data_IF_731508205210
#
_entry.id   IF_731508205210
#
_cell.length_a   1.000
_cell.length_b   1.000
_cell.length_c   1.000
_cell.angle_alpha   90.00
_cell.angle_beta   90.00
_cell.angle_gamma   90.00
#
_symmetry.space_group_name_H-M   'P 1'
#
loop_
_entity.id
_entity.type
_entity.pdbx_description
1 polymer ?
#
# COMPACT_ATOMS: atom_id res chain seq x y z
N UNK A 1 17.72 -0.53 -39.39
CA UNK A 1 18.56 -0.36 -37.59
C UNK A 1 17.17 0.17 -37.12
N UNK A 2 16.65 -0.38 -36.66
CA UNK A 2 15.20 -0.09 -35.19
C UNK A 2 15.99 1.38 -34.84
N UNK A 3 15.40 2.00 -34.26
CA UNK A 3 15.53 3.16 -33.14
C UNK A 3 13.38 3.92 -32.57
N UNK A 4 13.37 2.81 -32.47
CA UNK A 4 12.18 3.06 -31.28
C UNK A 4 12.95 3.18 -30.20
N UNK A 5 13.48 4.05 -29.82
CA UNK A 5 13.70 4.83 -28.33
C UNK A 5 12.51 5.97 -28.02
N UNK A 6 11.06 5.40 -28.72
CA UNK A 6 10.24 6.16 -27.53
C UNK A 6 10.64 6.62 -26.79
N UNK A 7 10.44 7.97 -26.48
CA UNK A 7 10.34 8.62 -25.04
C UNK A 7 9.18 7.89 -24.02
N UNK A 8 9.38 7.01 -23.28
CA UNK A 8 8.32 6.57 -22.35
C UNK A 8 7.82 7.50 -21.59
N UNK A 9 6.56 8.38 -22.19
CA UNK A 9 5.78 9.47 -21.58
C UNK A 9 5.43 9.08 -19.99
N UNK A 10 5.50 7.45 -19.48
CA UNK A 10 4.85 7.44 -18.66
C UNK A 10 5.38 8.22 -17.29
N UNK A 11 4.48 8.18 -16.14
CA UNK A 11 4.82 8.82 -14.67
C UNK A 11 5.67 7.56 -14.00
N UNK A 12 6.60 7.76 -13.71
CA UNK A 12 7.07 6.74 -12.86
C UNK A 12 6.90 7.42 -11.28
N UNK A 13 5.98 6.22 -10.53
CA UNK A 13 5.81 6.62 -9.43
C UNK A 13 6.91 6.51 -8.21
N UNK A 14 7.98 6.03 -8.65
CA UNK A 14 9.28 6.30 -7.82
C UNK A 14 9.89 7.80 -8.02
N UNK A 15 9.70 8.40 -8.87
CA UNK A 15 9.91 9.75 -9.26
C UNK A 15 9.08 11.20 -8.72
N UNK A 16 8.22 10.70 -8.16
CA UNK A 16 7.19 11.31 -7.52
C UNK A 16 7.89 11.96 -6.35
N UNK A 17 7.80 13.71 -5.78
CA UNK A 17 8.28 13.21 -4.59
C UNK A 17 6.62 12.73 -3.75
N UNK A 18 6.95 12.44 -2.34
CA UNK A 18 6.13 11.77 -1.62
C UNK A 18 4.81 12.39 -1.36
N UNK A 19 4.82 14.31 -1.68
CA UNK A 19 3.23 14.78 -1.73
C UNK A 19 2.21 14.52 -2.84
N UNK A 20 3.48 14.41 -4.62
CA UNK A 20 2.73 14.19 -4.97
C UNK A 20 2.12 12.98 -5.07
N UNK A 21 3.14 11.17 -4.49
CA UNK A 21 2.69 10.36 -5.00
C UNK A 21 1.20 9.98 -3.60
N UNK A 22 1.42 10.96 -2.53
CA UNK A 22 -0.19 10.86 -2.23
C UNK A 22 -1.28 11.59 -2.39
N UNK A 23 -1.09 12.26 -3.13
CA UNK A 23 -2.26 13.27 -3.80
C UNK A 23 -2.69 12.30 -5.01
N UNK A 24 -1.35 11.67 -5.30
CA UNK A 24 -1.64 10.55 -6.78
C UNK A 24 -3.03 9.38 -5.83
N UNK A 25 -2.45 9.23 -4.76
CA UNK A 25 -3.12 7.99 -4.36
C UNK A 25 -4.73 8.52 -3.78
N UNK A 26 -4.82 9.90 -3.14
CA UNK A 26 -6.21 10.45 -3.11
C UNK A 26 -6.86 10.08 -4.20
N UNK A 27 -6.61 11.07 -5.28
CA UNK A 27 -7.38 11.41 -6.44
C UNK A 27 -7.70 9.56 -7.26
N UNK A 28 -6.81 8.58 -6.85
CA UNK A 28 -7.29 7.44 -7.18
C UNK A 28 -8.29 6.83 -6.20
N UNK A 29 -8.30 7.00 -4.74
CA UNK A 29 -9.22 6.95 -4.05
C UNK A 29 -10.42 7.65 -4.25
N UNK A 30 -10.84 9.01 -4.52
CA UNK A 30 -11.91 9.79 -5.21
C UNK A 30 -12.34 9.00 -5.76
N UNK A 31 -11.63 8.44 -7.41
CA UNK A 31 -11.98 7.74 -7.94
C UNK A 31 -13.04 6.70 -7.90
N UNK A 32 -12.54 6.06 -7.32
CA UNK A 32 -12.75 4.85 -6.51
C UNK A 32 -14.16 4.98 -5.82
N UNK A 33 -14.19 6.45 -5.59
CA UNK A 33 -15.92 6.72 -4.52
C UNK A 33 -15.64 6.45 -3.36
N UNK A 34 -14.35 6.98 -2.68
CA UNK A 34 -14.34 7.61 -1.41
C UNK A 34 -15.04 8.92 -1.40
N UNK A 35 -16.24 8.91 0.13
CA UNK A 35 -16.95 9.84 0.03
C UNK A 35 -16.15 11.57 0.57
N UNK A 36 -15.36 11.18 0.83
CA UNK A 36 -14.77 12.06 2.08
C UNK A 36 -13.14 11.78 2.40
N UNK A 37 -12.30 12.72 2.28
CA UNK A 37 -10.98 12.23 2.65
C UNK A 37 -9.87 13.37 3.05
N UNK A 38 -9.89 13.26 4.66
CA UNK A 38 -9.33 13.80 5.74
C UNK A 38 -7.60 13.75 5.72
N UNK A 39 -6.85 15.02 5.54
CA UNK A 39 -5.53 14.82 5.93
C UNK A 39 -4.95 14.66 7.20
N UNK A 40 -4.41 13.62 7.55
CA UNK A 40 -3.99 14.11 8.84
C UNK A 40 -2.12 14.13 8.69
N UNK A 41 -1.54 15.50 9.36
CA UNK A 41 -0.41 15.42 9.55
C UNK A 41 0.63 14.71 10.17
N UNK A 42 1.65 13.47 9.70
CA UNK A 42 2.48 12.25 10.16
C UNK A 42 3.41 12.92 10.47
N UNK A 43 4.67 12.43 11.58
CA UNK A 43 5.27 12.84 12.50
C UNK A 43 6.82 12.82 11.39
N UNK A 44 6.74 12.03 10.07
CA UNK A 44 7.99 12.07 9.42
C UNK A 44 7.39 13.13 8.27
N UNK A 45 6.94 14.05 8.20
CA UNK A 45 6.81 15.00 7.40
C UNK A 45 5.37 14.71 6.05
N UNK A 46 5.06 13.12 6.34
CA UNK A 46 4.37 13.02 5.04
C UNK A 46 2.58 13.14 5.50
N UNK A 47 1.74 12.89 4.64
CA UNK A 47 -0.03 12.86 5.16
C UNK A 47 -0.58 11.55 4.87
N UNK A 48 -0.86 11.03 6.17
CA UNK A 48 -1.53 10.19 6.50
C UNK A 48 -2.68 10.64 6.02
N UNK A 49 -3.82 9.57 5.29
CA UNK A 49 -5.57 10.07 4.99
C UNK A 49 -6.31 9.19 5.89
N UNK A 50 -7.56 9.82 6.42
CA UNK A 50 -8.27 9.12 6.24
C UNK A 50 -9.45 8.81 5.65
N UNK A 51 -9.94 7.90 5.15
CA UNK A 51 -11.07 7.87 4.07
C UNK A 51 -12.48 7.33 4.81
N UNK A 52 -13.69 7.96 5.16
CA UNK A 52 -14.71 7.59 5.22
C UNK A 52 -15.89 7.56 4.38
N UNK A 53 -16.80 6.20 4.16
CA UNK A 53 -17.82 6.24 3.25
C UNK A 53 -18.70 6.39 4.76
N UNK A 54 -19.96 6.95 3.92
CA UNK A 54 -21.35 7.57 5.23
C UNK A 54 -22.61 6.30 4.96
N UNK A 55 -22.09 5.37 4.67
CA UNK A 55 -23.21 3.97 4.40
C UNK A 55 -23.45 3.74 6.32
N UNK A 56 -24.35 4.07 6.41
CA UNK A 56 -24.67 4.07 8.28
C UNK A 56 -24.67 2.53 8.78
N UNK A 57 -25.12 1.62 7.64
CA UNK A 57 -25.21 0.40 7.93
C UNK A 57 -23.49 -0.52 7.38
N UNK A 58 -22.62 -0.16 6.90
CA UNK A 58 -21.18 -0.59 6.68
C UNK A 58 -20.30 0.60 7.10
N UNK A 59 -20.80 1.53 7.70
CA UNK A 59 -20.11 2.66 8.02
C UNK A 59 -18.90 2.71 9.11
N UNK A 60 -17.57 3.48 8.85
CA UNK A 60 -16.54 2.89 9.39
C UNK A 60 -15.10 3.91 8.82
N UNK A 61 -14.72 4.49 9.81
CA UNK A 61 -13.48 4.88 9.68
C UNK A 61 -12.56 4.22 8.82
N UNK A 62 -11.87 4.34 7.45
CA UNK A 62 -11.16 3.51 6.58
C UNK A 62 -9.94 4.21 6.70
N UNK A 63 -8.22 3.88 7.23
CA UNK A 63 -7.26 4.59 7.21
C UNK A 63 -6.35 4.24 6.53
N UNK A 64 -5.80 5.40 5.46
CA UNK A 64 -5.58 4.90 3.93
C UNK A 64 -3.94 5.32 4.52
N UNK A 65 -3.14 4.78 3.89
CA UNK A 65 -1.51 5.26 4.18
C UNK A 65 -0.56 5.06 3.11
N UNK A 66 -0.40 6.00 2.84
CA UNK A 66 0.57 5.77 1.14
C UNK A 66 2.20 5.84 1.25
N UNK A 67 2.84 5.26 1.34
CA UNK A 67 4.37 5.31 1.38
C UNK A 67 4.91 4.75 0.09
N UNK A 68 5.81 6.06 -0.32
CA UNK A 68 6.92 5.78 -1.79
C UNK A 68 8.02 4.27 -1.27
N UNK A 69 7.86 3.12 -1.38
CA UNK A 69 9.32 2.04 -1.22
C UNK A 69 9.79 1.98 -2.06
N UNK A 70 11.38 1.63 -2.30
CA UNK A 70 11.98 1.17 -3.34
C UNK A 70 12.33 0.02 -2.67
N UNK A 71 11.63 -1.44 -1.77
CA UNK A 71 11.86 -3.04 -1.35
C UNK A 71 10.75 -3.46 -1.22
N UNK A 72 11.50 -4.62 -0.04
CA UNK A 72 10.43 -5.21 0.56
C UNK A 72 10.04 -4.78 1.30
N UNK A 73 8.77 -4.34 1.73
CA UNK A 73 7.80 -3.89 3.09
C UNK A 73 7.70 -5.08 3.81
N UNK A 74 8.17 -4.62 4.84
CA UNK A 74 7.99 -5.53 5.99
C UNK A 74 6.71 -5.57 7.00
N UNK A 75 6.94 -6.35 7.72
CA UNK A 75 5.95 -6.38 9.25
C UNK A 75 5.71 -5.62 9.92
N UNK A 76 6.74 -4.51 9.86
CA UNK A 76 6.94 -3.10 10.78
C UNK A 76 5.81 -2.24 10.37
N UNK A 77 6.17 -2.37 9.15
CA UNK A 77 4.83 -0.96 8.52
C UNK A 77 3.06 -1.62 8.76
N UNK A 78 2.95 -3.20 8.56
CA UNK A 78 1.54 -2.91 8.77
C UNK A 78 1.45 -3.51 10.43
N UNK A 79 2.37 -3.31 11.33
CA UNK A 79 2.19 -3.28 12.69
C UNK A 79 1.99 -1.64 13.17
N UNK A 80 2.49 -0.25 12.13
CA UNK A 80 2.76 0.64 12.90
C UNK A 80 0.86 1.26 12.25
N UNK A 81 0.93 0.39 11.12
CA UNK A 81 -0.60 0.77 11.06
C UNK A 81 -1.49 0.72 11.57
N UNK A 82 -1.34 -0.68 12.39
CA UNK A 82 -2.51 -1.12 13.05
C UNK A 82 -2.47 -0.06 14.56
N UNK A 83 -1.30 0.07 14.95
CA UNK A 83 -2.04 1.57 16.23
C UNK A 83 -2.08 2.53 15.55
N UNK A 84 -1.65 3.10 14.33
CA UNK A 84 -2.39 4.38 13.96
C UNK A 84 -4.42 4.04 13.64
N UNK A 85 -4.13 2.83 12.96
CA UNK A 85 -5.57 2.51 13.13
C UNK A 85 -6.01 2.43 14.66
N UNK A 86 -5.61 2.38 15.70
CA UNK A 86 -6.17 2.02 16.60
C UNK A 86 -6.58 3.56 17.56
N UNK A 87 -5.29 4.60 17.06
CA UNK A 87 -5.27 5.75 17.60
C UNK A 87 -6.74 6.63 16.65
N UNK A 88 -6.73 6.46 15.41
CA UNK A 88 -8.18 6.92 15.19
C UNK A 88 -9.18 6.48 15.13
N UNK A 89 -9.53 5.18 15.94
CA UNK A 89 -10.73 4.24 15.64
C UNK A 89 -11.19 3.58 14.77
N UNK A 90 -10.57 3.70 13.33
CA UNK A 90 -10.61 2.89 11.99
C UNK A 90 -11.01 1.17 12.23
N UNK A 91 -11.94 1.21 11.50
CA UNK A 91 -12.27 -0.23 11.06
C UNK A 91 -11.95 -1.14 9.90
N UNK A 92 -11.20 -0.30 9.14
CA UNK A 92 -10.17 -1.30 8.58
C UNK A 92 -9.61 0.44 7.78
N UNK A 93 -7.96 -0.51 7.31
CA UNK A 93 -7.12 -0.10 6.98
C UNK A 93 -6.54 -0.19 5.61
N UNK A 94 -5.68 0.45 4.64
CA UNK A 94 -5.50 0.50 3.51
C UNK A 94 -3.68 0.94 3.65
N UNK A 95 -3.11 -0.11 3.20
CA UNK A 95 -1.33 0.48 2.90
C UNK A 95 -1.00 0.09 1.37
N UNK A 96 -0.77 1.55 0.94
CA UNK A 96 -0.29 1.78 -0.69
C UNK A 96 1.14 1.92 -0.79
N UNK A 97 1.81 1.75 -1.87
CA UNK A 97 3.55 1.22 -1.52
C UNK A 97 3.83 1.00 -3.32
N UNK A 98 4.66 1.95 -3.80
CA UNK A 98 5.11 1.92 -5.19
C UNK A 98 5.77 0.53 -5.08
N UNK A 99 6.03 -0.22 -3.63
CA UNK A 99 6.84 -1.67 -4.12
C UNK A 99 6.03 -3.22 -3.40
N UNK A 100 6.76 -3.80 -3.06
CA UNK A 100 5.80 -5.23 -2.73
C UNK A 100 6.03 -5.70 -1.27
N UNK A 101 5.21 -6.38 -1.04
CA UNK A 101 4.94 -7.01 0.31
C UNK A 101 5.76 -7.95 0.79
N UNK A 102 6.15 -8.58 1.86
CA UNK A 102 6.27 -10.23 2.33
C UNK A 102 5.59 -10.70 2.54
N UNK A 103 5.23 -12.12 2.42
CA UNK A 103 4.18 -13.19 3.11
C UNK A 103 3.54 -13.05 4.07
N UNK A 104 4.55 -12.39 5.17
CA UNK A 104 4.60 -12.35 6.63
C UNK A 104 3.38 -10.75 6.78
N UNK A 105 3.59 -10.35 6.44
CA UNK A 105 3.23 -8.96 5.86
C UNK A 105 1.50 -8.80 5.69
N UNK A 106 1.45 -9.94 4.44
CA UNK A 106 0.20 -10.15 3.84
C UNK A 106 -0.81 -10.93 4.81
N UNK A 107 0.29 -12.22 5.42
CA UNK A 107 -0.68 -12.91 6.99
C UNK A 107 -1.24 -11.65 7.63
N UNK A 108 -0.69 -11.19 7.97
CA UNK A 108 -1.03 -9.95 8.94
C UNK A 108 -1.61 -9.30 8.94
N UNK A 109 -1.65 -8.86 7.20
CA UNK A 109 -2.83 -7.52 6.81
C UNK A 109 -4.30 -8.63 7.10
N UNK A 110 -4.60 -9.34 6.34
CA UNK A 110 -5.69 -10.10 6.01
C UNK A 110 -5.98 -10.44 8.06
N UNK A 111 -5.79 -10.92 8.57
CA UNK A 111 -6.00 -10.67 10.18
C UNK A 111 -6.37 -9.95 10.61
N UNK A 112 -5.89 -8.32 10.00
CA UNK A 112 -5.63 -7.38 11.09
C UNK A 112 -6.98 -6.36 10.17
N UNK A 113 -7.81 -6.40 9.13
CA UNK A 113 -8.75 -6.09 8.35
C UNK A 113 -8.07 -4.68 7.33
N UNK A 114 -6.59 -5.04 7.14
CA UNK A 114 -5.73 -4.44 6.16
C UNK A 114 -5.85 -4.63 4.81
N UNK A 115 -6.32 -3.44 3.92
CA UNK A 115 -5.93 -4.07 2.72
C UNK A 115 -4.37 -3.64 2.10
N UNK A 116 -3.94 -4.08 1.52
CA UNK A 116 -2.42 -4.29 0.86
C UNK A 116 -2.91 -3.64 -0.56
N UNK A 117 -2.17 -2.78 -1.47
CA UNK A 117 -2.01 -2.19 -2.40
C UNK A 117 -0.64 -2.21 -2.65
N UNK A 118 0.05 -3.11 -3.44
CA UNK A 118 1.41 -3.37 -4.11
C UNK A 118 1.76 -2.22 -5.09
N UNK A 119 2.88 -2.27 -5.76
CA UNK A 119 3.16 -1.01 -7.05
C UNK A 119 2.20 -1.91 -8.29
N UNK A 120 2.50 -3.13 -8.49
CA UNK A 120 1.88 -3.33 -10.13
C UNK A 120 -0.17 -3.49 -9.44
N UNK A 121 -0.56 -3.46 -8.41
CA UNK A 121 -1.62 -3.73 -8.12
C UNK A 121 -2.33 -2.34 -8.17
N UNK A 122 -1.50 -0.72 -7.49
CA UNK A 122 -1.54 0.25 -7.58
C UNK A 122 -1.20 0.84 -8.98
N UNK A 123 -0.96 0.05 -10.27
CA UNK A 123 -0.27 0.52 -11.45
C UNK A 123 -1.66 0.36 -12.19
N UNK A 124 -2.53 -1.08 -11.83
CA UNK A 124 -3.59 -1.17 -12.44
C UNK A 124 -4.75 -0.58 -12.25
N UNK A 125 -4.88 -0.29 -10.77
CA UNK A 125 -6.20 0.82 -9.86
C UNK A 125 -6.06 2.12 -11.01
N UNK A 126 -4.96 2.42 -11.02
CA UNK A 126 -4.94 3.74 -11.62
C UNK A 126 -4.81 3.85 -12.69
N UNK A 127 -4.58 2.79 -13.48
CA UNK A 127 -5.25 2.68 -15.09
C UNK A 127 -6.53 2.64 -15.33
N UNK A 128 -6.84 2.23 -14.73
CA UNK A 128 -8.43 1.55 -14.25
C UNK A 128 -9.50 2.52 -14.08
N UNK A 129 -8.69 3.51 -12.93
CA UNK A 129 -9.77 4.60 -12.83
C UNK A 129 -9.27 5.92 -13.20
N UNK A 130 -8.19 6.24 -13.01
CA UNK A 130 -7.51 7.50 -13.22
C UNK A 130 -7.28 7.80 -15.21
N UNK A 131 -7.48 6.28 -16.16
CA UNK A 131 -6.89 6.35 -17.43
C UNK A 131 -5.08 6.73 -17.91
N UNK A 132 -4.56 6.85 -16.86
CA UNK A 132 -3.17 6.86 -16.88
C UNK A 132 -2.28 5.62 -16.63
N UNK A 133 -1.41 5.90 -17.47
CA UNK A 133 -0.25 4.52 -17.61
C UNK A 133 0.75 4.88 -16.78
N UNK A 134 1.46 4.19 -16.05
CA UNK A 134 2.55 4.34 -14.66
C UNK A 134 3.42 2.89 -14.72
N UNK A 135 4.72 3.75 -14.75
CA UNK A 135 5.92 2.90 -14.78
C UNK A 135 5.45 2.92 -12.65
N UNK A 136 5.38 1.69 -12.27
CA UNK A 136 5.34 1.03 -10.85
C UNK A 136 6.99 1.26 -10.52
N UNK A 137 7.33 1.11 -9.20
CA UNK A 137 8.79 0.92 -8.60
C UNK A 137 8.81 -0.05 -8.35
N UNK A 138 10.20 -0.60 -8.23
CA UNK A 138 10.49 -2.15 -8.18
C UNK A 138 9.92 -3.11 -7.89
N UNK A 139 9.79 -4.29 -8.89
CA UNK A 139 8.98 -5.82 -8.57
C UNK A 139 9.69 -6.55 -7.63
N UNK A 140 9.49 -7.40 -7.11
CA UNK A 140 9.83 -8.33 -6.20
C UNK A 140 10.74 -9.25 -7.17
N UNK A 141 11.77 -9.61 -6.85
CA UNK A 141 13.03 -10.52 -7.01
C UNK A 141 12.17 -11.56 -7.36
N UNK A 142 12.46 -12.42 -8.83
CA UNK A 142 12.29 -13.49 -8.92
C UNK A 142 12.22 -15.19 -7.63
N UNK A 143 13.16 -14.89 -6.64
CA UNK A 143 13.13 -15.58 -5.39
C UNK A 143 12.56 -15.42 -4.30
N UNK A 144 12.07 -13.96 -3.95
CA UNK A 144 11.16 -13.31 -2.91
C UNK A 144 10.12 -14.36 -2.59
N UNK A 145 9.43 -14.64 -4.06
CA UNK A 145 8.39 -14.90 -3.29
C UNK A 145 8.42 -16.81 -2.97
N UNK A 146 9.70 -17.62 -2.70
CA UNK A 146 9.84 -19.18 -2.01
C UNK A 146 10.81 -19.34 -0.77
N UNK A 147 10.94 -18.13 -0.61
CA UNK A 147 11.73 -18.43 0.98
C UNK A 147 11.18 -17.91 1.90
N UNK A 148 10.49 -18.55 2.73
CA UNK A 148 10.12 -18.44 4.14
C UNK A 148 9.31 -19.40 4.74
N UNK A 149 9.78 -20.91 4.38
CA UNK A 149 9.42 -21.91 4.91
C UNK A 149 10.52 -22.71 5.71
N UNK A 150 11.03 -21.76 6.37
CA UNK A 150 12.12 -22.54 7.25
C UNK A 150 11.80 -22.75 9.07
N UNK A 151 10.56 -23.83 9.56
CA UNK A 151 10.10 -24.03 10.84
C UNK A 151 11.07 -24.99 11.70
N UNK A 152 11.52 -23.35 12.84
CA UNK A 152 12.59 -24.09 13.80
C UNK A 152 11.32 -24.60 14.67
N UNK A 153 11.50 -26.38 14.34
CA UNK A 153 10.95 -27.00 14.82
C UNK A 153 11.79 -26.95 16.64
N UNK A 154 10.74 -26.71 17.75
CA UNK A 154 11.38 -27.06 19.26
C UNK A 154 10.91 -28.41 19.41
N UNK A 155 12.05 -29.36 19.55
CA UNK A 155 10.87 -30.75 20.31
C UNK A 155 11.04 -30.28 21.76
N UNK A 156 9.70 -30.68 22.04
CA UNK A 156 9.07 -30.40 23.73
C UNK A 156 9.94 -31.34 23.98
N UNK A 157 9.92 -31.28 25.42
CA UNK A 157 11.13 -32.47 26.00
C UNK A 157 9.60 -33.53 26.59
N UNK A 158 10.43 -34.65 25.88
CA UNK A 158 9.78 -36.05 26.24
C UNK A 158 10.43 -36.02 28.03
N UNK A 159 8.23 -36.73 28.31
CA UNK A 159 8.23 -37.39 29.64
C UNK A 159 9.33 -36.88 31.33
#
# INVERSE_FOLDING_TARGET
MDVVAGLDSRRDLLQLSPTEFEHLVRELFVAMGAEAWTTIPSKDGGVDAVATSKNLFFGGVCLIQAKRWSGLVGLEAVHALTGVMADHNATTGVLVTTSWFGRASEQFAQRNRITLINGAELKHLIKQHLNIDVIPGTTPPRNARASNNTQSGRPGPTI
#
